data_IF_263354668772
#
_entry.id   IF_263354668772
#
_cell.length_a   1.000
_cell.length_b   1.000
_cell.length_c   1.000
_cell.angle_alpha   90.00
_cell.angle_beta   90.00
_cell.angle_gamma   90.00
#
_symmetry.space_group_name_H-M   'P 1'
#
loop_
_entity.id
_entity.type
_entity.pdbx_description
1 polymer ?
#
# COMPACT_ATOMS: atom_id res chain seq x y z
N UNK A 1 -22.49 -26.77 -29.62
CA UNK A 1 -21.84 -27.26 -28.00
C UNK A 1 -20.45 -25.96 -28.60
N UNK A 2 -20.21 -25.13 -28.01
CA UNK A 2 -19.20 -24.44 -27.98
C UNK A 2 -17.84 -24.95 -27.15
N UNK A 3 -17.06 -25.38 -27.82
CA UNK A 3 -15.92 -25.84 -27.50
C UNK A 3 -15.10 -24.81 -26.68
N UNK A 4 -14.85 -24.63 -25.52
CA UNK A 4 -14.15 -24.11 -24.85
C UNK A 4 -12.52 -24.70 -24.40
N UNK A 5 -12.15 -23.96 -24.91
CA UNK A 5 -10.55 -24.83 -24.96
C UNK A 5 -10.36 -24.84 -23.23
N UNK A 6 -9.58 -25.91 -23.38
CA UNK A 6 -9.33 -26.34 -21.40
C UNK A 6 -7.74 -25.31 -21.82
N UNK A 7 -8.21 -24.50 -20.61
CA UNK A 7 -6.74 -23.73 -20.10
C UNK A 7 -6.10 -23.80 -19.20
N UNK A 8 -4.85 -24.83 -19.56
CA UNK A 8 -3.73 -25.37 -18.91
C UNK A 8 -2.77 -23.81 -18.24
N UNK A 9 -2.71 -23.81 -17.35
CA UNK A 9 -1.79 -23.25 -16.04
C UNK A 9 -1.13 -23.39 -15.13
N UNK A 10 -0.98 -22.61 -14.09
CA UNK A 10 -0.89 -22.96 -12.97
C UNK A 10 -1.19 -21.99 -11.84
N UNK A 11 -1.87 -22.57 -10.54
CA UNK A 11 -2.76 -22.07 -9.51
C UNK A 11 -1.31 -21.47 -8.33
N UNK A 12 -1.73 -20.19 -7.71
CA UNK A 12 -1.11 -19.89 -6.90
C UNK A 12 -1.29 -20.51 -5.43
N UNK A 13 -0.11 -21.16 -5.32
CA UNK A 13 -0.26 -22.22 -3.37
C UNK A 13 -1.47 -21.84 -2.64
N UNK A 14 -1.12 -20.33 -2.42
CA UNK A 14 -1.97 -19.83 -1.21
C UNK A 14 -3.66 -20.07 -1.18
N UNK A 15 -4.17 -19.61 -3.33
CA UNK A 15 -5.33 -19.80 -3.16
C UNK A 15 -5.73 -21.12 -2.85
N UNK A 16 -4.90 -22.40 -3.58
CA UNK A 16 -5.22 -23.87 -3.36
C UNK A 16 -5.55 -24.18 -1.95
N UNK A 17 -4.48 -23.68 -0.91
CA UNK A 17 -4.87 -24.07 0.59
C UNK A 17 -5.27 -23.49 1.59
N UNK A 18 -5.58 -21.85 1.03
CA UNK A 18 -6.68 -20.99 1.79
C UNK A 18 -8.02 -20.97 1.30
N UNK A 19 -8.10 -20.75 0.01
CA UNK A 19 -9.68 -20.47 -0.91
C UNK A 19 -10.56 -21.41 -1.21
N UNK A 20 -9.68 -22.47 -2.26
CA UNK A 20 -10.46 -23.49 -3.41
C UNK A 20 -11.46 -24.19 -1.79
N UNK A 21 -11.38 -24.94 -0.98
CA UNK A 21 -12.12 -25.36 -0.06
C UNK A 21 -13.20 -24.49 0.57
N UNK A 22 -12.92 -23.00 0.67
CA UNK A 22 -13.84 -22.70 0.79
C UNK A 22 -15.48 -22.52 0.27
N UNK A 23 -15.40 -22.48 -0.98
CA UNK A 23 -15.76 -22.99 -1.94
C UNK A 23 -17.48 -24.15 -1.34
N UNK A 24 -17.14 -24.79 -0.65
CA UNK A 24 -17.79 -26.00 -0.20
C UNK A 24 -18.57 -26.17 0.95
N UNK A 25 -17.97 -24.94 2.11
CA UNK A 25 -18.76 -24.74 3.04
C UNK A 25 -20.25 -25.35 3.47
N UNK A 26 -20.91 -25.36 2.97
CA UNK A 26 -22.40 -26.41 2.48
C UNK A 26 -22.19 -27.67 2.72
N UNK A 27 -21.03 -27.91 1.92
CA UNK A 27 -20.70 -29.37 1.94
C UNK A 27 -19.48 -29.93 2.96
N UNK A 28 -20.02 -29.68 4.33
CA UNK A 28 -18.58 -30.28 5.22
C UNK A 28 -17.67 -31.03 4.84
N UNK A 29 -18.12 -32.37 4.39
CA UNK A 29 -17.46 -33.72 3.66
C UNK A 29 -16.38 -33.53 2.91
N UNK A 30 -16.69 -32.48 1.52
CA UNK A 30 -15.97 -32.60 0.96
C UNK A 30 -15.04 -31.43 0.58
N UNK A 31 -15.28 -30.30 2.32
CA UNK A 31 -14.31 -29.02 2.25
C UNK A 31 -13.31 -29.78 3.49
N UNK A 32 -13.92 -31.20 4.24
CA UNK A 32 -12.57 -31.31 5.23
C UNK A 32 -11.75 -32.22 4.44
N UNK A 33 -12.28 -32.72 3.40
CA UNK A 33 -11.71 -33.78 2.51
C UNK A 33 -10.29 -33.60 1.51
N UNK A 34 -11.17 -32.39 0.88
CA UNK A 34 -9.78 -31.73 -0.11
C UNK A 34 -9.31 -30.96 1.26
N UNK A 35 -9.42 -30.27 1.89
CA UNK A 35 -8.38 -29.21 3.11
C UNK A 35 -7.01 -30.46 3.83
N UNK A 36 -7.95 -31.72 3.82
CA UNK A 36 -6.69 -32.52 4.27
C UNK A 36 -5.62 -33.10 3.57
N UNK A 37 -6.20 -33.18 2.23
CA UNK A 37 -5.53 -33.89 0.86
C UNK A 37 -3.95 -32.56 0.68
N UNK A 38 -4.93 -31.73 0.34
CA UNK A 38 -4.10 -30.27 0.24
C UNK A 38 -3.01 -29.95 0.94
N UNK A 39 -3.35 -30.27 2.20
CA UNK A 39 -2.67 -29.65 3.73
C UNK A 39 -1.58 -29.71 3.54
N UNK A 40 -0.25 -28.86 3.65
CA UNK A 40 1.13 -28.63 3.53
C UNK A 40 1.60 -29.75 3.99
N UNK A 41 1.35 -30.70 5.57
CA UNK A 41 1.40 -31.70 6.29
C UNK A 41 1.77 -33.03 5.56
N UNK A 42 -0.08 -33.33 4.93
CA UNK A 42 -0.26 -34.08 4.09
C UNK A 42 0.33 -34.80 2.92
N UNK A 43 0.55 -33.01 1.83
CA UNK A 43 0.92 -33.24 0.61
C UNK A 43 2.72 -33.66 1.02
N UNK A 44 3.50 -33.42 1.63
CA UNK A 44 4.91 -33.79 1.68
C UNK A 44 4.76 -34.98 1.92
N UNK A 45 3.69 -35.88 2.30
CA UNK A 45 4.48 -37.40 3.09
C UNK A 45 4.53 -38.22 1.88
N UNK A 46 5.32 -39.32 1.99
CA UNK A 46 5.66 -40.40 0.71
C UNK A 46 4.90 -41.33 0.09
N UNK A 47 3.61 -41.17 0.82
CA UNK A 47 2.31 -41.91 0.27
C UNK A 47 1.44 -41.13 0.05
N UNK A 48 1.55 -40.05 -0.25
CA UNK A 48 1.00 -38.86 -0.72
C UNK A 48 0.77 -38.94 -2.86
N UNK A 49 0.08 -39.08 -3.19
CA UNK A 49 -0.28 -39.19 -4.85
C UNK A 49 0.53 -38.04 -5.76
N UNK A 50 0.77 -37.37 -4.91
CA UNK A 50 1.39 -36.14 -5.31
C UNK A 50 3.08 -36.23 -5.63
N UNK A 51 4.02 -37.51 -5.06
CA UNK A 51 4.68 -37.80 -5.13
C UNK A 51 5.40 -38.98 -5.44
N UNK A 52 5.23 -38.72 -7.12
CA UNK A 52 5.18 -39.59 -8.37
C UNK A 52 6.62 -40.77 -8.32
N UNK A 53 7.73 -39.98 -8.10
CA UNK A 53 9.23 -40.54 -7.91
C UNK A 53 9.34 -40.83 -6.95
N UNK A 54 8.73 -40.28 -5.75
CA UNK A 54 9.50 -40.82 -4.43
C UNK A 54 10.83 -39.06 -3.88
N UNK A 55 10.74 -38.41 -4.86
CA UNK A 55 11.24 -37.00 -4.59
C UNK A 55 10.77 -36.05 -3.85
N UNK A 56 9.17 -36.88 -3.38
CA UNK A 56 8.37 -35.54 -2.95
C UNK A 56 7.55 -34.95 -3.54
N UNK A 57 6.74 -34.29 -3.24
CA UNK A 57 5.75 -33.75 -3.66
C UNK A 57 6.56 -32.25 -5.00
N UNK A 58 6.18 -32.64 -6.27
CA UNK A 58 6.29 -31.97 -7.40
C UNK A 58 5.50 -30.26 -7.10
N UNK A 59 6.10 -29.26 -6.69
CA UNK A 59 5.39 -27.90 -6.93
C UNK A 59 6.25 -27.13 -8.18
N UNK A 60 5.57 -25.69 -8.61
CA UNK A 60 6.59 -25.33 -9.46
C UNK A 60 6.67 -23.47 -8.37
N UNK A 61 7.79 -23.29 -9.02
CA UNK A 61 8.36 -21.82 -8.45
C UNK A 61 8.24 -21.10 -10.03
N UNK A 62 7.21 -19.75 -10.07
CA UNK A 62 6.72 -18.86 -10.74
C UNK A 62 7.58 -17.79 -10.71
N UNK A 63 8.05 -17.07 -11.49
CA UNK A 63 8.44 -15.62 -11.61
C UNK A 63 7.58 -14.61 -12.66
N UNK A 64 6.67 -13.87 -12.04
CA UNK A 64 6.18 -12.34 -12.61
C UNK A 64 6.93 -11.46 -12.98
N UNK A 65 6.29 -11.19 -14.10
CA UNK A 65 7.00 -9.86 -15.00
C UNK A 65 7.94 -8.84 -13.71
N UNK A 66 7.38 -8.50 -13.02
CA UNK A 66 7.38 -7.60 -11.80
C UNK A 66 9.00 -8.66 -10.83
N UNK A 67 9.40 -9.55 -11.54
CA UNK A 67 10.62 -10.38 -10.78
C UNK A 67 10.07 -11.27 -9.16
N UNK A 68 8.69 -11.01 -8.71
CA UNK A 68 7.93 -11.38 -7.83
C UNK A 68 8.09 -13.08 -7.97
N UNK A 69 8.15 -13.78 -6.98
CA UNK A 69 8.30 -14.98 -7.10
C UNK A 69 6.71 -15.81 -6.44
N UNK A 70 6.62 -16.94 -6.73
CA UNK A 70 4.96 -17.83 -6.62
C UNK A 70 5.11 -19.26 -6.21
N UNK A 71 5.17 -19.84 -5.36
CA UNK A 71 4.61 -21.54 -5.12
C UNK A 71 3.72 -21.55 -5.61
N UNK A 72 3.55 -22.58 -6.66
CA UNK A 72 2.01 -22.82 -7.45
C UNK A 72 2.00 -24.43 -7.29
N UNK A 73 0.26 -24.60 -8.17
CA UNK A 73 0.76 -25.82 -8.08
C UNK A 73 -0.12 -25.99 -10.06
N UNK A 74 0.40 -27.34 -10.39
CA UNK A 74 -0.25 -27.32 -11.93
C UNK A 74 -1.65 -27.77 -11.67
N UNK A 75 -2.13 -27.22 -12.69
CA UNK A 75 -3.66 -27.37 -13.01
C UNK A 75 -3.86 -28.82 -13.28
N UNK A 76 -3.07 -29.33 -14.07
CA UNK A 76 -3.30 -30.81 -13.88
C UNK A 76 -2.86 -31.71 -12.40
N UNK A 77 -2.23 -31.51 -11.54
CA UNK A 77 -2.11 -31.19 -9.99
C UNK A 77 -3.63 -31.33 -9.24
N UNK A 78 -4.16 -30.01 -9.68
CA UNK A 78 -5.53 -29.97 -9.52
C UNK A 78 -6.49 -30.82 -10.14
N UNK A 79 -7.09 -30.70 -11.20
CA UNK A 79 -7.48 -31.52 -11.94
C UNK A 79 -7.13 -32.96 -11.03
N UNK A 80 -6.08 -33.75 -11.14
CA UNK A 80 -5.89 -34.94 -10.62
C UNK A 80 -6.59 -34.99 -8.87
N UNK A 81 -6.06 -34.31 -8.25
CA UNK A 81 -6.99 -33.71 -6.59
C UNK A 81 -8.55 -34.32 -6.82
N UNK A 82 -9.08 -33.72 -7.97
CA UNK A 82 -10.39 -33.55 -7.73
C UNK A 82 -10.80 -35.25 -8.15
N UNK A 83 -10.09 -35.84 -9.34
CA UNK A 83 -10.34 -37.50 -9.51
C UNK A 83 -10.35 -38.41 -8.52
N UNK A 84 -9.34 -37.90 -7.97
CA UNK A 84 -8.42 -39.14 -6.97
C UNK A 84 -9.26 -39.11 -5.65
N UNK A 85 -9.79 -37.67 -5.13
CA UNK A 85 -10.48 -38.07 -3.99
C UNK A 85 -12.23 -38.35 -3.98
N UNK A 86 -12.30 -38.10 -5.47
CA UNK A 86 -13.68 -38.33 -6.29
C UNK A 86 -13.89 -40.56 -6.13
N UNK A 87 -12.54 -40.81 -6.92
CA UNK A 87 -12.79 -42.61 -6.69
C UNK A 87 -12.14 -43.24 -5.25
N UNK A 88 -11.43 -42.30 -4.39
CA UNK A 88 -11.26 -42.87 -3.10
C UNK A 88 -12.21 -42.71 -2.48
N UNK A 89 -13.38 -42.28 -2.59
CA UNK A 89 -14.99 -42.46 -2.44
C UNK A 89 -14.79 -41.17 -0.93
N UNK A 90 -14.11 -40.21 -1.03
CA UNK A 90 -14.19 -39.32 0.17
C UNK A 90 -15.49 -38.60 -0.02
N UNK A 91 -15.59 -37.76 -1.14
CA UNK A 91 -16.41 -37.26 -1.77
C UNK A 91 -18.09 -37.74 -2.15
N UNK A 92 -18.01 -38.74 -1.74
CA UNK A 92 -19.64 -39.73 -1.85
C UNK A 92 -20.02 -39.63 -3.35
N UNK A 93 -19.05 -39.16 -4.14
CA UNK A 93 -18.94 -39.49 -5.68
C UNK A 93 -19.40 -38.39 -6.30
N UNK A 94 -19.56 -37.32 -5.95
CA UNK A 94 -19.38 -35.92 -6.09
C UNK A 94 -18.11 -35.77 -6.74
N UNK A 95 -17.74 -34.75 -8.34
CA UNK A 95 -16.65 -34.46 -8.49
C UNK A 95 -16.30 -32.51 -7.97
N UNK A 96 -15.42 -32.52 -7.37
CA UNK A 96 -14.89 -31.03 -6.76
C UNK A 96 -14.80 -30.68 -8.19
N UNK A 97 -15.63 -29.43 -8.05
CA UNK A 97 -15.31 -28.28 -9.24
C UNK A 97 -13.74 -27.59 -9.25
N UNK A 98 -13.55 -27.07 -10.69
CA UNK A 98 -12.36 -26.29 -10.67
C UNK A 98 -12.06 -25.41 -9.61
N UNK A 99 -10.96 -24.73 -9.20
CA UNK A 99 -10.72 -23.13 -8.45
C UNK A 99 -11.03 -22.10 -9.56
N UNK A 100 -11.35 -21.23 -8.88
CA UNK A 100 -11.63 -20.12 -9.75
C UNK A 100 -10.22 -19.59 -10.95
N UNK A 101 -10.79 -19.42 -11.99
CA UNK A 101 -10.16 -18.57 -12.86
C UNK A 101 -8.87 -17.66 -12.61
N UNK A 102 -9.67 -17.01 -11.76
CA UNK A 102 -8.79 -15.74 -11.22
C UNK A 102 -7.27 -16.08 -10.87
N UNK A 103 -7.11 -17.08 -10.30
CA UNK A 103 -6.16 -17.64 -9.38
C UNK A 103 -5.24 -18.29 -10.48
N UNK A 104 -5.52 -18.78 -11.91
CA UNK A 104 -4.81 -19.37 -12.76
C UNK A 104 -3.89 -18.33 -13.27
N UNK A 105 -2.61 -18.76 -13.55
CA UNK A 105 -1.25 -18.15 -13.99
C UNK A 105 -0.92 -18.74 -15.71
N UNK A 106 -0.59 -18.04 -16.41
CA UNK A 106 -0.42 -18.46 -17.78
C UNK A 106 1.33 -18.28 -17.82
N UNK A 107 1.89 -19.63 -18.21
CA UNK A 107 2.99 -19.09 -18.81
C UNK A 107 3.05 -18.20 -20.22
N UNK A 108 4.15 -17.35 -20.11
CA UNK A 108 4.46 -16.25 -20.98
C UNK A 108 3.19 -15.10 -21.12
N UNK A 109 2.42 -15.20 -20.94
CA UNK A 109 1.31 -13.82 -20.45
C UNK A 109 1.75 -13.41 -18.81
N UNK A 110 1.39 -14.23 -17.83
CA UNK A 110 1.71 -13.94 -16.76
C UNK A 110 2.80 -14.39 -15.80
N UNK A 111 3.38 -15.61 -16.47
CA UNK A 111 4.14 -16.34 -15.90
C UNK A 111 6.02 -16.00 -16.80
N UNK A 112 6.48 -15.10 -16.07
CA UNK A 112 8.09 -14.86 -17.35
C UNK A 112 8.89 -15.91 -17.19
N UNK A 113 9.32 -16.72 -16.20
CA UNK A 113 9.75 -17.88 -15.78
C UNK A 113 8.91 -18.93 -15.01
N UNK A 114 9.08 -20.41 -15.38
CA UNK A 114 8.49 -21.38 -14.37
C UNK A 114 9.40 -22.39 -14.03
N UNK A 115 9.48 -22.96 -13.04
CA UNK A 115 10.45 -24.64 -12.75
C UNK A 115 9.98 -25.57 -11.79
N UNK A 116 9.89 -26.20 -12.15
CA UNK A 116 9.60 -27.49 -11.38
C UNK A 116 10.34 -27.56 -9.25
N UNK A 117 9.76 -27.83 -8.70
CA UNK A 117 10.68 -27.50 -6.95
C UNK A 117 10.14 -28.69 -6.84
N UNK A 118 11.05 -29.38 -5.77
CA UNK A 118 10.59 -30.64 -5.20
C UNK A 118 10.67 -30.70 -3.35
N UNK A 119 8.81 -30.99 -2.42
CA UNK A 119 9.59 -31.06 -1.18
C UNK A 119 8.88 -32.39 -0.52
N UNK A 120 10.21 -33.00 0.35
CA UNK A 120 9.81 -34.27 1.24
C UNK A 120 9.16 -34.27 2.18
N UNK A 121 8.77 -33.05 2.82
CA UNK A 121 9.24 -32.62 4.14
C UNK A 121 8.43 -31.46 4.46
N UNK A 122 7.59 -31.54 5.43
CA UNK A 122 6.70 -30.27 5.59
C UNK A 122 7.74 -28.83 5.85
N UNK A 123 8.97 -29.32 6.78
CA UNK A 123 9.63 -27.77 7.00
C UNK A 123 10.60 -27.26 5.99
N UNK A 124 10.98 -27.70 4.80
CA UNK A 124 11.46 -27.47 3.46
C UNK A 124 10.61 -26.56 2.48
N UNK A 125 9.34 -27.17 2.62
CA UNK A 125 8.19 -26.75 1.99
C UNK A 125 7.70 -25.43 3.40
N UNK A 126 7.36 -25.33 3.67
CA UNK A 126 7.55 -23.61 4.90
C UNK A 126 8.46 -23.19 4.96
N UNK A 127 9.64 -22.90 4.86
CA UNK A 127 10.91 -22.28 4.44
C UNK A 127 10.57 -21.85 2.97
N UNK A 128 10.44 -22.91 2.14
CA UNK A 128 10.56 -22.30 0.22
C UNK A 128 9.25 -21.16 0.40
N UNK A 129 8.04 -21.30 1.14
CA UNK A 129 7.30 -20.20 1.69
C UNK A 129 8.02 -19.11 2.20
N UNK A 130 8.44 -18.52 3.12
CA UNK A 130 9.04 -17.87 4.14
C UNK A 130 10.17 -17.09 3.10
N UNK A 131 10.99 -17.85 2.01
CA UNK A 131 12.07 -17.32 1.39
C UNK A 131 11.07 -16.76 0.20
N UNK A 132 10.06 -17.13 -0.59
CA UNK A 132 9.42 -16.55 -1.61
C UNK A 132 8.56 -14.94 -0.85
N UNK A 133 8.18 -15.18 0.56
CA UNK A 133 7.78 -14.02 1.24
C UNK A 133 8.94 -13.00 1.25
N UNK A 134 10.03 -13.47 1.61
CA UNK A 134 11.10 -12.84 2.07
C UNK A 134 11.99 -12.01 0.89
N UNK A 135 11.92 -12.65 -0.35
CA UNK A 135 12.43 -12.46 -1.61
C UNK A 135 11.37 -11.39 -2.53
N UNK A 136 10.26 -11.44 -1.85
CA UNK A 136 8.94 -10.85 -2.65
C UNK A 136 9.13 -9.41 -1.59
N UNK A 137 8.86 -9.29 -0.39
CA UNK A 137 9.36 -7.85 0.71
C UNK A 137 10.58 -7.10 0.51
N UNK A 138 11.89 -8.38 0.01
CA UNK A 138 13.08 -7.34 -0.49
C UNK A 138 12.94 -6.70 -1.84
N UNK A 139 12.48 -7.16 -3.08
CA UNK A 139 12.24 -6.96 -3.90
C UNK A 139 11.22 -5.31 -3.93
N UNK A 140 9.93 -5.60 -3.52
CA UNK A 140 9.33 -4.31 -3.18
C UNK A 140 10.42 -3.08 -2.13
N UNK A 141 11.02 -3.40 -1.60
CA UNK A 141 11.46 -1.90 -0.54
C UNK A 141 12.87 -1.75 -2.08
N UNK A 142 13.24 -2.68 -2.66
CA UNK A 142 14.35 -1.96 -3.99
C UNK A 142 13.68 -1.09 -4.91
N UNK A 143 12.26 -1.73 -5.12
CA UNK A 143 11.51 -1.14 -5.84
C UNK A 143 11.05 0.45 -5.11
N UNK A 144 10.88 0.86 -4.33
CA UNK A 144 10.19 1.57 -3.60
C UNK A 144 11.85 2.93 -3.40
N UNK A 145 12.70 2.33 -3.03
CA UNK A 145 13.98 2.93 -2.64
C UNK A 145 14.30 3.41 -3.96
N UNK A 146 14.16 2.85 -5.45
CA UNK A 146 15.01 3.39 -6.87
C UNK A 146 13.35 4.29 -6.93
N UNK A 147 11.69 4.17 -7.04
CA UNK A 147 11.11 5.42 -6.98
C UNK A 147 10.93 6.38 -5.90
N UNK A 148 11.35 6.30 -4.71
CA UNK A 148 11.58 7.29 -4.28
C UNK A 148 12.70 8.11 -4.56
N UNK A 149 13.75 7.86 -4.61
CA UNK A 149 15.05 8.45 -5.49
C UNK A 149 14.61 9.42 -6.82
N UNK A 150 13.96 8.55 -7.86
CA UNK A 150 13.24 9.22 -8.96
C UNK A 150 12.24 10.72 -8.20
N UNK A 151 11.42 10.51 -7.52
CA UNK A 151 10.62 10.92 -6.47
C UNK A 151 11.56 12.22 -5.66
N UNK A 152 12.61 12.21 -5.45
CA UNK A 152 13.50 13.02 -4.38
C UNK A 152 14.04 14.09 -5.43
N UNK A 153 14.18 13.59 -6.57
CA UNK A 153 14.80 14.23 -7.51
C UNK A 153 14.21 15.25 -8.63
N UNK A 154 13.27 14.57 -8.89
CA UNK A 154 11.75 15.59 -9.74
C UNK A 154 11.45 16.60 -8.54
N UNK A 155 11.02 16.33 -7.32
CA UNK A 155 10.67 17.42 -6.04
C UNK A 155 11.96 18.60 -6.13
N UNK A 156 13.23 17.77 -5.76
CA UNK A 156 14.60 18.67 -6.05
C UNK A 156 14.94 20.03 -7.22
N UNK A 157 14.70 19.59 -8.41
CA UNK A 157 14.54 20.20 -9.90
C UNK A 157 13.28 21.02 -9.56
N UNK A 158 12.63 20.73 -9.19
CA UNK A 158 11.29 21.44 -9.04
C UNK A 158 11.30 22.79 -7.92
N UNK A 159 11.97 22.73 -6.96
CA UNK A 159 12.48 23.56 -6.10
C UNK A 159 13.93 24.14 -6.44
N UNK A 160 14.70 23.62 -7.05
CA UNK A 160 16.16 24.61 -7.66
C UNK A 160 15.36 25.55 -8.80
N UNK A 161 14.38 25.31 -9.62
CA UNK A 161 13.71 26.34 -10.52
C UNK A 161 12.80 27.44 -9.89
N UNK A 162 12.40 27.06 -8.69
CA UNK A 162 11.85 28.75 -8.00
C UNK A 162 10.45 28.50 -8.59
N UNK A 163 9.86 27.46 -8.81
CA UNK A 163 8.40 27.30 -9.69
C UNK A 163 8.06 27.41 -8.08
N UNK A 164 6.53 27.81 -8.42
CA UNK A 164 5.44 27.72 -7.54
C UNK A 164 4.84 27.98 -6.04
N UNK A 165 3.99 27.06 -5.50
CA UNK A 165 3.94 27.32 -3.81
C UNK A 165 3.66 26.10 -2.99
N UNK A 166 5.04 25.71 -2.07
CA UNK A 166 5.20 25.42 -2.00
C UNK A 166 4.87 25.17 -0.09
N UNK A 167 3.12 24.20 0.54
CA UNK A 167 2.54 24.39 0.96
C UNK A 167 2.34 22.87 2.04
N UNK A 168 3.17 23.39 2.76
CA UNK A 168 3.15 22.45 4.24
C UNK A 168 2.03 22.65 5.22
N UNK A 169 1.59 21.68 5.54
CA UNK A 169 0.02 21.26 6.38
C UNK A 169 0.18 20.06 7.31
N UNK A 170 -0.05 20.42 8.73
CA UNK A 170 -0.19 19.63 9.42
C UNK A 170 -1.00 19.72 10.39
N UNK A 171 -1.62 18.11 10.52
CA UNK A 171 -3.29 18.29 11.49
C UNK A 171 -2.85 17.57 12.56
N UNK A 172 -3.41 17.82 13.74
CA UNK A 172 -2.98 17.53 14.92
C UNK A 172 -4.15 17.25 15.84
N UNK A 173 -4.63 15.70 16.40
CA UNK A 173 -5.91 15.34 16.57
C UNK A 173 -5.72 15.14 18.49
N UNK A 174 -6.75 15.08 18.50
CA UNK A 174 -7.13 14.50 20.28
C UNK A 174 -6.69 13.65 20.41
N UNK A 175 -5.67 12.87 21.71
CA UNK A 175 -5.21 11.32 21.60
C UNK A 175 -5.85 10.59 22.29
N UNK A 176 -6.81 11.00 22.54
CA UNK A 176 -7.74 10.39 23.29
C UNK A 176 -9.21 9.66 22.46
N UNK A 177 -8.84 10.65 21.03
CA UNK A 177 -10.36 10.28 20.59
C UNK A 177 -10.14 10.75 19.38
N UNK A 178 -9.86 9.94 18.15
CA UNK A 178 -9.40 10.51 16.91
C UNK A 178 -10.34 11.82 15.94
N UNK A 179 -11.23 11.48 16.43
CA UNK A 179 -12.48 12.62 15.57
C UNK A 179 -12.43 14.11 15.86
N UNK A 180 -11.62 14.27 17.06
CA UNK A 180 -11.69 15.77 17.36
C UNK A 180 -9.97 16.80 16.69
N UNK A 181 -10.17 16.96 15.87
CA UNK A 181 -9.43 18.55 15.07
C UNK A 181 -8.87 19.17 16.20
N UNK A 182 -7.87 19.30 16.63
CA UNK A 182 -7.35 20.70 17.51
C UNK A 182 -6.37 21.43 17.14
N UNK A 183 -6.02 21.46 16.42
CA UNK A 183 -5.08 22.55 15.53
C UNK A 183 -4.27 21.95 14.34
N UNK A 184 -4.15 23.08 13.44
CA UNK A 184 -3.30 22.99 12.18
C UNK A 184 -2.58 23.93 11.81
N UNK A 185 -0.90 23.72 11.83
CA UNK A 185 0.07 24.19 11.44
C UNK A 185 0.31 24.42 9.67
N UNK A 186 0.58 25.58 9.47
CA UNK A 186 0.45 25.95 7.62
C UNK A 186 1.81 26.75 7.38
N UNK A 187 2.79 26.51 6.73
CA UNK A 187 3.56 26.74 6.47
C UNK A 187 3.46 27.22 4.82
N UNK A 188 4.29 28.12 4.39
CA UNK A 188 3.85 28.19 2.59
C UNK A 188 5.65 29.14 2.78
N UNK A 189 6.19 28.40 1.13
CA UNK A 189 7.25 29.54 0.70
C UNK A 189 6.93 29.68 -0.81
N UNK A 190 6.37 31.12 -1.31
CA UNK A 190 7.32 31.22 -2.67
C UNK A 190 7.97 31.79 -2.56
N UNK A 191 8.34 32.27 -4.29
CA UNK A 191 9.81 32.58 -4.89
C UNK A 191 9.13 33.94 -5.79
N UNK A 192 9.61 35.10 -5.28
CA UNK A 192 9.70 36.65 -5.24
C UNK A 192 10.82 36.85 -5.69
N UNK A 193 10.80 36.94 -7.40
CA UNK A 193 12.42 37.77 -7.81
C UNK A 193 13.29 36.92 -7.40
N UNK A 194 13.30 35.09 -7.32
CA UNK A 194 14.48 34.69 -7.11
C UNK A 194 14.56 33.98 -5.21
N UNK A 195 13.84 34.82 -4.23
CA UNK A 195 13.99 35.25 -3.01
C UNK A 195 13.18 34.27 -2.37
N UNK A 196 13.56 33.02 -1.46
CA UNK A 196 12.66 33.03 -0.70
C UNK A 196 11.37 33.67 0.19
N UNK A 197 10.15 33.47 0.00
CA UNK A 197 9.27 34.19 0.78
C UNK A 197 8.62 33.24 1.72
N UNK A 198 8.65 32.97 2.85
CA UNK A 198 8.02 32.24 3.94
C UNK A 198 6.61 32.84 4.75
N UNK A 199 5.78 32.09 4.66
CA UNK A 199 4.72 32.54 5.73
C UNK A 199 4.20 32.00 6.40
N UNK A 200 3.88 31.85 7.79
CA UNK A 200 3.47 30.36 8.67
C UNK A 200 2.50 31.09 9.60
N UNK A 201 1.71 30.40 9.85
CA UNK A 201 0.54 30.37 10.78
C UNK A 201 0.22 29.02 11.64
N UNK A 202 -0.45 29.14 12.48
CA UNK A 202 -1.20 28.21 13.42
C UNK A 202 -2.35 28.54 14.16
N UNK A 203 -3.29 27.53 14.24
CA UNK A 203 -4.49 27.43 13.94
C UNK A 203 -5.17 26.74 14.76
N UNK A 204 -6.32 26.95 15.95
CA UNK A 204 -6.66 26.18 16.97
C UNK A 204 -8.28 26.33 16.84
N UNK A 205 -8.46 24.97 16.78
CA UNK A 205 -9.98 24.79 16.47
C UNK A 205 -10.99 25.10 17.58
N UNK A 206 -11.34 26.04 18.13
CA UNK A 206 -11.82 26.68 19.33
C UNK A 206 -13.06 26.15 19.70
N UNK A 207 -13.52 25.14 19.32
CA UNK A 207 -14.54 24.13 19.54
C UNK A 207 -13.65 22.78 20.21
N UNK A 208 -12.67 23.04 20.05
CA UNK A 208 -11.51 21.54 20.59
C UNK A 208 -10.65 21.89 21.60
N UNK A 209 -10.87 23.43 22.31
CA UNK A 209 -9.61 23.95 22.99
C UNK A 209 -9.38 23.07 24.28
N UNK A 210 -10.37 22.26 24.98
CA UNK A 210 -9.65 21.84 25.84
C UNK A 210 -9.58 20.29 26.00
N UNK A 211 -10.12 19.62 24.32
CA UNK A 211 -8.75 18.81 23.89
C UNK A 211 -7.64 19.04 24.13
N UNK A 212 -6.89 18.48 25.30
CA UNK A 212 -5.19 18.47 25.00
C UNK A 212 -4.71 16.97 24.90
N UNK A 213 -3.24 17.08 24.54
CA UNK A 213 -2.46 16.05 24.42
C UNK A 213 -1.82 16.02 25.53
N UNK A 214 -0.79 14.89 25.89
CA UNK A 214 0.12 14.54 26.82
C UNK A 214 0.65 13.19 27.44
N UNK A 215 -0.39 12.41 27.22
CA UNK A 215 -0.46 11.00 27.77
C UNK A 215 0.54 10.16 26.75
N UNK A 216 0.29 10.46 25.20
CA UNK A 216 0.94 9.81 24.62
C UNK A 216 1.38 10.29 22.89
N UNK A 217 0.99 11.25 22.89
CA UNK A 217 1.53 12.76 22.26
C UNK A 217 2.19 13.77 22.75
N UNK A 218 2.92 15.07 22.56
CA UNK A 218 3.34 15.76 23.04
C UNK A 218 2.15 16.96 23.30
N UNK A 219 1.74 17.68 23.98
CA UNK A 219 1.45 19.22 23.74
C UNK A 219 1.98 20.22 23.49
N UNK A 220 2.04 20.19 22.07
CA UNK A 220 2.88 21.65 21.70
C UNK A 220 2.08 22.24 21.31
N UNK A 221 0.51 22.76 21.43
CA UNK A 221 -0.34 24.08 20.86
C UNK A 221 -0.16 25.30 21.45
N UNK A 222 0.80 25.60 22.60
CA UNK A 222 1.01 26.80 23.06
C UNK A 222 2.31 26.81 22.72
N UNK A 223 3.33 26.72 21.54
CA UNK A 223 4.42 26.67 21.61
C UNK A 223 4.73 27.05 20.38
N UNK A 224 4.07 27.73 19.73
CA UNK A 224 4.36 28.27 18.26
C UNK A 224 5.39 29.22 18.21
N UNK A 225 6.24 28.49 17.27
CA UNK A 225 7.43 29.69 17.26
C UNK A 225 7.69 30.95 16.27
N UNK A 226 7.00 30.48 15.40
CA UNK A 226 7.07 31.61 14.12
C UNK A 226 5.94 32.86 14.17
N UNK A 227 4.97 33.43 15.33
CA UNK A 227 4.15 33.80 15.54
C UNK A 227 3.46 33.66 16.74
N UNK A 228 1.82 34.30 16.85
CA UNK A 228 0.43 33.85 17.23
C UNK A 228 -0.08 32.77 16.76
N UNK A 229 -0.50 31.67 17.93
CA UNK A 229 -1.64 31.06 17.53
C UNK A 229 -2.98 31.41 16.99
N UNK A 230 -3.89 31.45 16.10
CA UNK A 230 -5.46 32.39 16.40
C UNK A 230 -6.34 30.79 16.50
N UNK A 231 -7.24 30.98 17.85
CA UNK A 231 -8.23 30.37 17.69
C UNK A 231 -9.37 30.90 16.82
N UNK A 232 -9.98 29.83 16.37
CA UNK A 232 -11.28 30.14 15.55
C UNK A 232 -11.90 28.98 15.00
N UNK A 233 -13.28 28.93 15.31
CA UNK A 233 -14.19 28.38 14.72
C UNK A 233 -13.90 27.62 13.72
N UNK A 234 -14.33 26.13 13.93
CA UNK A 234 -13.83 25.34 12.42
C UNK A 234 -14.24 25.69 10.74
N UNK A 235 -15.63 26.27 11.16
CA UNK A 235 -16.01 26.36 9.91
C UNK A 235 -15.16 28.18 9.58
N UNK A 236 -14.40 28.60 10.32
CA UNK A 236 -13.71 29.68 9.79
C UNK A 236 -12.24 29.31 9.47
N UNK A 237 -11.61 28.08 10.52
CA UNK A 237 -10.73 27.37 9.37
C UNK A 237 -11.26 26.86 8.07
N UNK A 238 -11.80 26.02 8.14
CA UNK A 238 -12.46 25.56 6.69
C UNK A 238 -12.12 26.52 5.51
N UNK A 239 -12.74 27.66 5.70
CA UNK A 239 -12.88 29.05 5.16
C UNK A 239 -11.55 29.67 4.98
N UNK A 240 -10.40 29.14 5.71
CA UNK A 240 -8.59 30.03 5.70
C UNK A 240 -8.24 28.94 4.84
N UNK A 241 -8.53 27.60 5.12
CA UNK A 241 -7.83 26.52 4.15
C UNK A 241 -7.79 26.36 2.68
N UNK A 242 -9.11 27.09 2.15
CA UNK A 242 -9.89 27.08 0.82
C UNK A 242 -8.95 28.19 0.48
N UNK A 243 -9.13 29.58 0.69
CA UNK A 243 -8.43 30.65 0.58
C UNK A 243 -6.88 30.15 0.49
N UNK A 244 -6.50 29.15 1.13
CA UNK A 244 -4.80 29.45 1.43
C UNK A 244 -4.60 28.67 0.33
N UNK A 245 -5.07 27.43 0.14
CA UNK A 245 -5.06 26.80 -1.25
C UNK A 245 -4.98 27.18 -2.57
N UNK A 246 -6.31 28.53 -2.33
CA UNK A 246 -6.73 29.16 -4.03
C UNK A 246 -5.84 29.81 -4.11
N UNK A 247 -5.19 30.70 -3.17
CA UNK A 247 -3.94 31.77 -3.21
C UNK A 247 -3.02 30.93 -3.61
N UNK A 248 -2.90 29.77 -3.07
CA UNK A 248 -1.50 29.39 -3.73
C UNK A 248 -1.50 28.48 -4.98
N UNK A 249 -2.39 28.55 -5.47
CA UNK A 249 -2.72 28.07 -7.33
C UNK A 249 -2.73 29.36 -8.30
N UNK A 250 -3.04 30.35 -7.53
CA UNK A 250 -2.81 31.39 -8.21
C UNK A 250 -1.79 31.84 -8.75
N UNK A 251 -0.22 31.24 -7.89
CA UNK A 251 1.23 31.95 -8.22
C UNK A 251 1.63 30.74 -9.05
N UNK A 252 1.00 29.52 -9.69
CA UNK A 252 1.09 28.32 -10.18
C UNK A 252 1.22 27.13 -9.64
N UNK A 253 1.95 25.87 -10.38
CA UNK A 253 1.45 24.77 -9.05
C UNK A 253 1.96 25.18 -7.77
N UNK A 254 0.87 24.08 -7.15
CA UNK A 254 1.28 23.80 -5.41
C UNK A 254 1.65 22.32 -5.21
N UNK A 255 2.57 22.69 -4.32
CA UNK A 255 3.56 21.60 -3.69
C UNK A 255 3.10 21.49 -2.42
N UNK A 256 1.77 20.51 -2.03
CA UNK A 256 1.29 20.68 -0.64
C UNK A 256 2.09 19.14 0.24
N UNK A 257 2.54 19.26 1.10
CA UNK A 257 4.34 18.81 1.69
C UNK A 257 3.41 18.14 3.07
N UNK A 258 3.71 16.90 3.60
CA UNK A 258 2.63 16.24 4.58
C UNK A 258 3.86 15.88 5.06
N UNK A 259 3.04 15.63 6.30
CA UNK A 259 4.09 14.18 7.49
C UNK A 259 3.82 13.25 7.73
N UNK A 260 2.08 13.10 7.47
CA UNK A 260 1.50 11.96 7.28
C UNK A 260 0.30 12.31 6.15
N UNK A 261 0.49 12.00 5.12
CA UNK A 261 -0.25 12.00 3.89
C UNK A 261 -1.75 11.70 4.06
N UNK A 262 -1.32 10.53 4.46
CA UNK A 262 -3.04 9.70 4.54
C UNK A 262 -3.51 10.30 6.08
N UNK A 263 -3.63 10.70 6.76
CA UNK A 263 -4.85 11.16 8.17
C UNK A 263 -4.07 12.68 7.17
N UNK A 264 -3.19 13.98 6.52
CA UNK A 264 -3.80 15.19 6.54
C UNK A 264 -4.21 15.27 5.46
N UNK A 265 -4.71 14.46 4.16
CA UNK A 265 -5.49 15.07 3.11
C UNK A 265 -6.85 14.52 3.33
N UNK A 266 -7.06 13.21 4.64
CA UNK A 266 -8.08 12.78 5.17
C UNK A 266 -9.09 14.15 5.97
N UNK A 267 -8.23 14.90 6.39
CA UNK A 267 -8.74 16.32 7.78
C UNK A 267 -8.94 17.39 6.28
N UNK A 268 -8.19 17.96 5.18
CA UNK A 268 -8.48 18.46 4.71
C UNK A 268 -9.98 18.37 3.60
N UNK A 269 -10.51 16.83 3.03
CA UNK A 269 -11.35 16.87 2.95
C UNK A 269 -12.54 17.10 3.66
N UNK A 270 -12.34 16.52 5.24
CA UNK A 270 -13.53 16.99 6.02
C UNK A 270 -14.12 18.18 6.38
N UNK A 271 -12.28 18.80 6.13
CA UNK A 271 -13.00 20.86 5.84
C UNK A 271 -13.79 20.95 4.86
N UNK A 272 -13.66 20.43 3.96
CA UNK A 272 -14.81 20.70 2.50
C UNK A 272 -13.88 21.24 1.56
N UNK A 273 -12.58 20.98 1.65
CA UNK A 273 -11.19 21.42 1.11
C UNK A 273 -11.61 20.80 -0.37
N UNK A 274 -11.45 21.11 -2.08
CA UNK A 274 -11.29 20.37 -2.68
C UNK A 274 -9.74 19.96 -3.26
N UNK A 275 -9.65 18.88 -3.29
CA UNK A 275 -8.16 18.32 -3.95
C UNK A 275 -8.23 17.80 -5.15
N UNK A 276 -9.04 18.23 -6.07
CA UNK A 276 -9.05 17.59 -7.54
C UNK A 276 -7.98 17.71 -8.11
N UNK A 277 -7.58 16.60 -8.88
CA UNK A 277 -6.31 16.88 -9.37
C UNK A 277 -4.88 16.39 -8.51
N UNK A 278 -5.41 16.26 -7.41
CA UNK A 278 -4.18 15.93 -6.78
C UNK A 278 -3.49 14.34 -7.13
N UNK A 279 -2.23 15.01 -7.34
CA UNK A 279 -1.22 13.59 -7.45
C UNK A 279 -0.17 13.72 -6.95
N UNK A 280 0.37 12.42 -6.50
CA UNK A 280 1.71 11.77 -5.65
C UNK A 280 2.98 11.82 -6.50
N UNK A 281 2.71 11.64 -7.75
CA UNK A 281 3.97 11.87 -9.09
C UNK A 281 4.18 12.94 -9.36
N UNK A 282 5.14 13.21 -9.08
CA UNK A 282 5.81 14.74 -10.01
C UNK A 282 5.71 14.47 -11.02
N UNK A 283 5.92 15.39 -12.04
CA UNK A 283 6.91 14.70 -13.71
C UNK A 283 7.83 15.22 -14.04
N UNK A 284 8.59 14.76 -14.67
CA UNK A 284 10.25 15.05 -14.99
C UNK A 284 10.39 16.22 -14.89
N UNK A 285 9.75 17.22 -16.15
CA UNK A 285 9.99 18.40 -16.31
C UNK A 285 8.86 19.36 -15.34
N UNK A 286 9.65 20.06 -14.59
CA UNK A 286 9.11 20.92 -13.62
C UNK A 286 7.52 21.52 -14.22
N UNK A 287 6.23 21.60 -13.62
CA UNK A 287 5.33 21.75 -13.95
C UNK A 287 4.96 23.50 -13.65
N UNK A 288 4.17 23.78 -14.58
CA UNK A 288 3.49 24.98 -14.81
C UNK A 288 1.97 25.62 -14.54
N UNK A 289 1.51 24.43 -13.77
CA UNK A 289 0.00 24.01 -12.67
C UNK A 289 0.02 22.82 -12.47
N UNK A 290 -1.02 22.47 -11.91
CA UNK A 290 -1.30 21.57 -10.99
C UNK A 290 -2.02 21.59 -9.15
N UNK A 291 -1.78 20.22 -8.92
CA UNK A 291 -1.37 19.94 -7.39
C UNK A 291 -1.42 18.85 -7.10
N UNK A 292 0.26 18.95 -6.58
CA UNK A 292 1.27 17.64 -6.50
C UNK A 292 1.36 17.79 -4.74
N UNK A 293 0.95 15.96 -4.51
CA UNK A 293 1.43 16.17 -2.94
C UNK A 293 2.92 15.13 -2.08
N UNK A 294 3.15 15.69 -1.56
CA UNK A 294 4.61 14.96 -0.98
C UNK A 294 4.77 14.76 0.32
N UNK A 295 5.13 13.35 0.33
CA UNK A 295 4.89 12.59 1.75
C UNK A 295 6.46 12.40 2.31
N UNK A 296 6.46 13.34 3.73
CA UNK A 296 8.08 13.30 4.00
C UNK A 296 7.94 12.10 5.26
N UNK A 297 6.94 11.63 5.56
CA UNK A 297 7.21 10.53 6.62
C UNK A 297 8.03 9.34 6.54
N UNK A 298 8.36 8.98 5.35
CA UNK A 298 9.34 8.21 4.70
C UNK A 298 11.06 8.29 4.76
N UNK A 299 10.97 9.71 5.20
CA UNK A 299 12.26 10.48 5.85
C UNK A 299 13.24 10.52 4.70
N UNK A 300 12.95 10.63 3.35
CA UNK A 300 14.33 10.78 2.70
C UNK A 300 13.89 12.54 2.09
N UNK A 301 12.69 12.48 2.19
CA UNK A 301 12.57 14.62 1.50
C UNK A 301 12.70 15.17 3.22
N UNK A 302 13.13 15.03 4.33
CA UNK A 302 13.40 16.44 5.27
C UNK A 302 14.18 17.06 5.23
N UNK A 303 15.28 17.33 4.09
CA UNK A 303 15.85 18.48 3.64
C UNK A 303 14.61 19.73 3.09
N UNK A 304 13.97 18.54 2.23
CA UNK A 304 12.64 19.59 1.22
C UNK A 304 11.73 20.16 2.35
N UNK A 305 11.23 19.47 2.96
CA UNK A 305 10.67 19.47 4.30
C UNK A 305 11.52 20.97 5.32
N UNK A 306 12.24 20.15 5.37
CA UNK A 306 13.20 21.52 6.52
C UNK A 306 13.53 23.24 6.03
N UNK A 307 13.46 23.04 4.40
CA UNK A 307 13.53 23.91 3.84
C UNK A 307 11.73 24.82 3.35
N UNK A 308 11.18 23.90 3.25
CA UNK A 308 9.75 24.60 3.15
C UNK A 308 9.11 25.13 4.41
N UNK A 309 9.34 24.10 5.51
CA UNK A 309 8.97 24.42 6.92
C UNK A 309 9.88 25.48 7.84
N UNK A 310 11.16 25.59 7.25
CA UNK A 310 12.37 27.05 7.76
C UNK A 310 12.48 26.28 9.21
N UNK A 311 13.31 25.40 9.11
CA UNK A 311 14.02 25.15 10.50
C UNK A 311 12.74 24.65 10.95
N UNK A 312 11.68 23.56 11.08
CA UNK A 312 10.81 23.03 11.76
C UNK A 312 9.50 24.10 12.11
N UNK A 313 8.79 23.61 11.60
CA UNK A 313 7.14 23.61 11.99
C UNK A 313 7.85 22.92 13.27
N UNK A 314 8.12 23.55 14.22
CA UNK A 314 8.27 22.89 15.58
C UNK A 314 6.85 22.71 16.47
N UNK A 315 5.57 21.72 15.76
CA UNK A 315 4.98 21.14 16.77
C UNK A 315 5.21 19.66 17.02
N UNK A 316 6.21 19.52 17.46
CA UNK A 316 6.02 17.59 17.99
C UNK A 316 7.26 17.57 19.37
#
# INVERSE_FOLDING_TARGET
MTFHPVIHGFYRYTDIIFVWHTAFQDRPIIETALKAFISPHCVTRKDHPFNKDGKGVEFWMGTLPNGEQRLLYSSAQVEYARYWLKEMGFTNGELIPIPDSSYLLRPGSELQAISPVYFDTYEKLKDAQKDVEKNNKRLKRSHNAYTGRIQFERIRNSWNEKIGTWCAIDFEWWEMYHTDLTEVGLSSVTFENGLEIATNRHLIFKENRLCRNGKYSPDNRDHFLFGQSQTLPQKQIAEELKSYLQTASEKGPVFLIFHDQKGDIKCLRETGVELDGLSGDLPEIAPSSGLFSIDTGSGRDRAIHRAATGRRLLVR
#
